data_IF_464737059006
#
_entry.id   IF_464737059006
#
_cell.length_a   1.000
_cell.length_b   1.000
_cell.length_c   1.000
_cell.angle_alpha   90.00
_cell.angle_beta   90.00
_cell.angle_gamma   90.00
#
_symmetry.space_group_name_H-M   'P 1'
#
loop_
_entity.id
_entity.type
_entity.pdbx_description
1 polymer ?
#
# COMPACT_ATOMS: atom_id res chain seq x y z
N UNK A 1 -54.52 -2.88 31.31
CA UNK A 1 -53.55 -3.73 30.52
C UNK A 1 -52.08 -2.77 31.00
N UNK A 2 -50.89 -3.93 31.65
CA UNK A 2 -49.64 -3.25 31.54
C UNK A 2 -48.86 -2.99 30.64
N UNK A 3 -48.49 -2.21 29.93
CA UNK A 3 -47.97 -1.84 28.84
C UNK A 3 -46.26 -2.22 29.31
N UNK A 4 -45.36 -3.07 28.30
CA UNK A 4 -44.38 -3.79 28.26
C UNK A 4 -42.55 -2.92 28.64
N UNK A 5 -42.36 -3.41 29.86
CA UNK A 5 -40.82 -2.14 30.23
C UNK A 5 -40.19 -3.29 29.75
N UNK A 6 -40.39 -4.38 28.93
CA UNK A 6 -39.06 -4.81 28.13
C UNK A 6 -38.23 -4.23 26.81
N UNK A 7 -39.19 -3.08 25.81
CA UNK A 7 -38.31 -2.48 24.97
C UNK A 7 -37.22 -1.86 24.88
N UNK A 8 -37.17 -1.36 26.63
CA UNK A 8 -36.41 0.08 26.55
C UNK A 8 -35.17 -0.76 27.03
N UNK A 9 -34.67 -1.86 27.69
CA UNK A 9 -33.57 -2.58 28.39
C UNK A 9 -32.69 -3.12 27.05
N UNK A 10 -33.63 -4.24 25.90
CA UNK A 10 -32.99 -4.26 24.82
C UNK A 10 -32.12 -3.57 24.17
N UNK A 11 -33.09 -2.10 23.89
CA UNK A 11 -32.53 -0.75 23.31
C UNK A 11 -31.42 -0.71 23.85
N UNK A 12 -31.00 -0.55 25.16
CA UNK A 12 -29.80 0.39 25.60
C UNK A 12 -28.97 -0.80 25.79
N UNK A 13 -29.07 -2.12 25.94
CA UNK A 13 -28.06 -3.01 26.06
C UNK A 13 -27.40 -3.54 24.65
N UNK A 14 -28.49 -2.99 23.71
CA UNK A 14 -27.54 -2.90 22.06
C UNK A 14 -26.96 -1.96 21.67
N UNK A 15 -27.18 -0.72 22.01
CA UNK A 15 -26.43 0.76 22.23
C UNK A 15 -25.08 0.60 22.57
N UNK A 16 -25.07 -0.20 24.07
CA UNK A 16 -23.84 -0.40 24.52
C UNK A 16 -22.95 -1.55 24.38
N UNK A 17 -23.12 -2.77 23.71
CA UNK A 17 -22.96 -3.76 23.00
C UNK A 17 -22.32 -2.91 21.52
N UNK A 18 -23.00 -2.15 20.95
CA UNK A 18 -22.40 -1.42 19.28
C UNK A 18 -21.38 -0.16 19.88
N UNK A 19 -21.53 0.27 21.22
CA UNK A 19 -20.49 1.43 21.36
C UNK A 19 -19.40 0.62 22.09
N UNK A 20 -19.26 -0.21 22.18
CA UNK A 20 -18.18 -0.83 23.39
C UNK A 20 -17.23 -1.68 21.65
N UNK A 21 -17.87 -2.57 20.93
CA UNK A 21 -17.48 -2.73 19.40
C UNK A 21 -17.00 -1.78 18.66
N UNK A 22 -17.37 -0.75 18.56
CA UNK A 22 -16.73 0.49 18.37
C UNK A 22 -15.68 1.18 18.55
N UNK A 23 -15.42 1.39 20.29
CA UNK A 23 -14.86 1.21 21.06
C UNK A 23 -13.26 0.65 20.95
N UNK A 24 -13.84 -0.94 20.58
CA UNK A 24 -12.35 -1.83 20.63
C UNK A 24 -11.76 -1.82 19.03
N UNK A 25 -12.61 -1.52 18.24
CA UNK A 25 -12.44 -0.97 16.69
C UNK A 25 -11.85 0.47 17.02
N UNK A 26 -11.85 1.35 17.56
CA UNK A 26 -11.33 2.20 17.60
C UNK A 26 -9.82 2.08 17.99
N UNK A 27 -9.58 1.59 18.85
CA UNK A 27 -8.27 0.56 20.09
C UNK A 27 -7.98 -0.33 18.80
N UNK A 28 -7.71 -1.06 18.15
CA UNK A 28 -7.46 -1.96 17.55
C UNK A 28 -6.66 -0.82 15.87
N UNK A 29 -7.26 0.05 15.64
CA UNK A 29 -7.44 1.35 14.52
C UNK A 29 -6.08 2.35 14.70
N UNK A 30 -5.96 2.37 16.48
CA UNK A 30 -5.48 3.35 17.00
C UNK A 30 -4.25 3.68 16.31
N UNK A 31 -3.71 3.16 15.53
CA UNK A 31 -2.24 3.78 15.49
C UNK A 31 -2.28 4.52 13.69
N UNK A 32 -3.13 4.50 13.49
CA UNK A 32 -3.72 5.65 11.90
C UNK A 32 -5.42 5.15 11.92
N UNK A 33 -5.36 6.46 11.56
CA UNK A 33 -7.04 6.59 11.06
C UNK A 33 -6.64 6.93 9.41
N UNK A 34 -7.12 6.27 8.78
CA UNK A 34 -7.51 6.34 7.04
C UNK A 34 -8.37 6.06 6.46
N UNK A 35 -9.18 7.64 6.00
CA UNK A 35 -9.91 7.91 4.99
C UNK A 35 -9.72 7.55 3.99
N UNK A 36 -10.42 6.85 2.99
CA UNK A 36 -10.46 6.27 1.73
C UNK A 36 -11.44 7.21 1.41
N UNK A 37 -11.51 8.19 -0.33
CA UNK A 37 -12.81 8.36 -0.94
C UNK A 37 -12.42 7.91 -2.43
N UNK A 38 -13.25 7.17 -2.84
CA UNK A 38 -13.18 6.88 -4.34
C UNK A 38 -14.37 7.17 -5.13
N UNK A 39 -14.14 8.14 -5.66
CA UNK A 39 -15.17 9.12 -6.61
C UNK A 39 -15.16 8.50 -7.77
N UNK A 40 -15.93 7.88 -9.03
CA UNK A 40 -16.26 7.84 -9.92
C UNK A 40 -17.11 8.79 -11.09
N UNK A 41 -16.56 9.03 -12.39
CA UNK A 41 -17.72 9.91 -13.37
C UNK A 41 -17.18 9.34 -14.61
N UNK A 42 -18.07 10.26 -15.11
CA UNK A 42 -18.36 9.97 -17.22
C UNK A 42 -18.11 8.64 -17.49
N UNK A 43 -19.03 7.39 -17.05
CA UNK A 43 -18.98 6.00 -17.53
C UNK A 43 -17.94 5.10 -16.90
N UNK A 44 -17.74 5.69 -15.92
CA UNK A 44 -16.16 4.83 -14.84
C UNK A 44 -14.84 5.17 -15.59
N UNK A 45 -14.97 5.91 -17.10
CA UNK A 45 -13.62 6.54 -16.95
C UNK A 45 -13.10 7.46 -16.17
N UNK A 46 -13.10 7.93 -15.44
CA UNK A 46 -12.66 9.19 -14.57
C UNK A 46 -13.32 8.13 -12.63
N UNK A 47 -11.52 8.35 -12.74
CA UNK A 47 -12.00 8.22 -11.12
C UNK A 47 -10.95 9.20 -10.30
N UNK A 48 -11.43 9.61 -9.15
CA UNK A 48 -10.57 10.35 -8.04
C UNK A 48 -10.11 9.26 -6.86
N UNK A 49 -9.22 9.41 -6.58
CA UNK A 49 -8.75 8.55 -5.18
C UNK A 49 -7.97 9.45 -4.28
N UNK A 50 -8.78 9.87 -3.30
CA UNK A 50 -8.30 10.11 -1.94
C UNK A 50 -8.23 9.84 -1.26
N UNK A 51 -7.00 9.31 -0.27
CA UNK A 51 -6.63 8.75 0.83
C UNK A 51 -5.88 9.49 2.10
N UNK A 52 -6.32 9.69 3.14
CA UNK A 52 -6.18 10.28 4.59
C UNK A 52 -5.40 9.78 5.56
N UNK A 53 -4.16 9.88 5.93
CA UNK A 53 -3.65 9.16 6.69
C UNK A 53 -3.37 10.07 8.29
N UNK A 54 -3.50 9.58 9.31
CA UNK A 54 -3.36 10.54 11.29
C UNK A 54 -2.31 9.25 11.64
N UNK A 55 -0.89 9.46 11.13
CA UNK A 55 -0.11 8.54 11.74
C UNK A 55 -0.29 9.13 13.16
N UNK A 56 0.21 8.30 14.53
CA UNK A 56 0.40 8.24 15.93
C UNK A 56 -0.68 8.93 16.59
N UNK A 57 -1.52 9.04 16.04
CA UNK A 57 -3.13 9.22 16.25
C UNK A 57 -3.18 8.70 17.53
N UNK A 58 -3.61 9.89 19.07
CA UNK A 58 -2.97 10.05 20.12
C UNK A 58 -1.82 8.74 21.33
N UNK A 59 -0.88 8.19 20.09
CA UNK A 59 0.23 8.29 21.19
C UNK A 59 0.80 9.88 21.35
N UNK A 60 1.56 9.46 22.44
CA UNK A 60 2.46 10.43 23.01
C UNK A 60 3.93 10.12 22.65
N UNK A 61 4.24 11.72 22.33
CA UNK A 61 6.10 12.31 21.96
C UNK A 61 6.33 11.37 23.82
N UNK A 62 8.05 11.98 23.52
CA UNK A 62 8.61 12.05 23.86
C UNK A 62 8.99 12.74 25.73
N UNK A 63 7.93 13.81 25.62
CA UNK A 63 7.05 14.78 26.81
C UNK A 63 6.36 14.52 27.11
N UNK A 64 5.20 13.22 26.45
CA UNK A 64 4.18 13.09 27.31
C UNK A 64 3.14 13.71 26.80
N UNK A 65 2.95 14.34 26.03
CA UNK A 65 2.13 15.53 24.43
C UNK A 65 1.68 14.12 23.78
N UNK A 66 0.22 14.11 23.31
CA UNK A 66 -0.37 13.32 22.76
C UNK A 66 -0.78 13.77 21.50
N UNK A 67 -0.40 13.53 20.15
CA UNK A 67 -0.86 13.93 18.84
C UNK A 67 -2.05 13.85 18.79
N UNK A 68 -2.85 14.63 18.86
CA UNK A 68 -4.37 15.21 18.98
C UNK A 68 -4.97 15.26 17.64
N UNK A 69 -4.09 15.21 16.68
CA UNK A 69 -4.80 14.86 14.84
C UNK A 69 -4.36 15.52 13.58
N UNK A 70 -2.92 15.18 13.73
CA UNK A 70 -2.53 15.75 12.57
C UNK A 70 -3.06 14.71 10.84
N UNK A 71 -3.30 15.22 10.64
CA UNK A 71 -3.93 14.85 9.48
C UNK A 71 -3.73 15.27 7.93
N UNK A 72 -3.26 14.34 7.22
CA UNK A 72 -2.31 14.29 6.09
C UNK A 72 -2.88 13.63 5.03
N UNK A 73 -2.61 14.50 3.83
CA UNK A 73 -3.27 13.51 2.24
C UNK A 73 -1.86 12.77 2.42
N UNK A 74 -2.38 11.62 2.13
CA UNK A 74 -1.11 10.28 1.37
C UNK A 74 -1.36 10.46 0.04
N UNK A 75 -2.23 10.21 -0.10
CA UNK A 75 -2.27 9.94 -1.76
C UNK A 75 -3.85 10.78 -2.19
N UNK A 76 -3.67 11.55 -3.27
CA UNK A 76 -4.69 12.11 -4.10
C UNK A 76 -4.36 12.06 -5.54
N UNK A 77 -5.22 10.66 -6.05
CA UNK A 77 -4.79 10.71 -7.86
C UNK A 77 -6.21 11.01 -8.13
N UNK A 78 -5.64 11.16 -9.50
CA UNK A 78 -6.71 11.46 -10.48
C UNK A 78 -6.62 10.35 -11.76
N UNK A 79 -6.99 9.43 -12.22
CA UNK A 79 -6.86 8.48 -13.26
C UNK A 79 -8.01 8.70 -14.11
N UNK A 80 -7.53 8.96 -15.47
CA UNK A 80 -8.54 9.12 -16.47
C UNK A 80 -8.14 7.50 -16.92
N UNK A 81 -9.08 6.68 -17.16
CA UNK A 81 -8.98 5.22 -18.18
C UNK A 81 -9.47 5.63 -19.41
N UNK A 82 -8.25 5.62 -20.52
CA UNK A 82 -8.53 5.12 -21.91
C UNK A 82 -9.54 3.75 -22.69
N UNK A 83 -8.47 3.25 -21.74
CA UNK A 83 -8.50 1.43 -22.25
C UNK A 83 -8.23 0.44 -20.50
N UNK A 84 -8.26 -0.76 -20.92
CA UNK A 84 -7.97 -1.79 -20.05
C UNK A 84 -6.10 -1.72 -20.40
N UNK A 85 -5.87 -1.06 -21.66
CA UNK A 85 -4.20 -1.36 -21.88
C UNK A 85 -3.78 0.38 -21.59
N UNK A 86 -4.49 1.20 -21.14
CA UNK A 86 -4.07 2.52 -20.58
C UNK A 86 -5.14 3.16 -19.86
N UNK A 87 -4.09 3.48 -18.52
CA UNK A 87 -4.99 4.24 -17.41
C UNK A 87 -3.88 5.08 -17.63
N UNK A 88 -4.25 7.08 -17.27
CA UNK A 88 -3.15 7.52 -17.33
C UNK A 88 -3.54 8.65 -15.47
N UNK A 89 -2.95 8.50 -14.91
CA UNK A 89 -2.86 8.23 -13.21
C UNK A 89 -1.82 9.55 -13.09
N UNK A 90 -2.59 10.92 -12.08
CA UNK A 90 -1.81 11.86 -11.94
C UNK A 90 -2.31 12.70 -10.66
N UNK A 91 -1.34 13.36 -10.24
CA UNK A 91 -1.40 13.58 -8.70
C UNK A 91 -0.27 13.43 -7.37
N UNK A 92 -0.95 13.03 -6.09
CA UNK A 92 0.13 12.50 -5.26
C UNK A 92 0.23 11.37 -5.23
N UNK A 93 0.95 10.32 -5.76
CA UNK A 93 0.81 9.03 -5.68
C UNK A 93 2.01 7.92 -5.37
N UNK A 94 2.00 7.05 -4.98
CA UNK A 94 2.29 5.84 -4.87
C UNK A 94 3.72 5.46 -6.22
N UNK A 95 4.54 6.06 -6.61
CA UNK A 95 5.49 4.74 -7.47
C UNK A 95 5.88 3.32 -7.11
N UNK A 96 4.79 2.54 -7.34
CA UNK A 96 5.47 1.34 -7.16
C UNK A 96 6.72 0.64 -7.52
N UNK A 97 7.97 0.40 -6.47
CA UNK A 97 9.01 -0.38 -6.98
C UNK A 97 9.54 -1.98 -6.64
N UNK A 98 8.06 -2.37 -5.62
CA UNK A 98 8.56 -3.83 -5.41
C UNK A 98 6.80 -3.97 -5.32
N UNK A 99 6.70 -5.49 -4.84
CA UNK A 99 5.16 -5.99 -4.51
C UNK A 99 4.74 -5.18 -2.42
N UNK A 100 5.74 -5.10 -2.02
CA UNK A 100 4.96 -5.21 -0.86
C UNK A 100 5.48 -3.96 -0.96
N UNK A 101 6.40 -2.83 -1.58
CA UNK A 101 5.87 -1.45 -1.15
C UNK A 101 4.63 -1.13 -1.91
N UNK A 102 4.07 -1.89 -3.12
CA UNK A 102 2.73 -1.46 -3.51
C UNK A 102 1.61 -2.21 -2.95
N UNK A 103 1.35 -2.72 -2.08
CA UNK A 103 0.55 -3.36 -1.53
C UNK A 103 -0.22 -2.48 -0.78
N UNK A 104 -1.67 -2.66 -0.79
CA UNK A 104 -2.80 -2.16 0.50
C UNK A 104 -2.22 -2.52 1.44
N UNK A 105 -2.43 -1.47 2.85
CA UNK A 105 -2.17 -2.00 4.55
C UNK A 105 -3.07 -2.51 4.29
N UNK A 106 -4.47 -2.52 4.08
CA UNK A 106 -5.39 -3.13 4.68
C UNK A 106 -5.45 -5.18 3.95
N UNK A 107 -4.31 -5.15 3.80
CA UNK A 107 -3.83 -6.58 3.23
C UNK A 107 -2.61 -6.76 2.95
N UNK A 108 -1.75 -6.28 3.94
CA UNK A 108 -0.46 -7.21 4.21
C UNK A 108 -0.50 -8.42 5.18
N UNK A 109 0.33 -9.28 4.95
CA UNK A 109 0.43 -10.38 5.40
C UNK A 109 0.71 -10.36 6.95
N UNK A 110 1.97 -9.70 7.19
CA UNK A 110 2.55 -8.78 8.11
C UNK A 110 1.50 -7.44 9.02
N UNK A 111 2.28 -7.41 10.55
CA UNK A 111 1.18 -6.13 10.63
C UNK A 111 1.57 -4.93 10.40
N UNK A 112 2.65 -4.97 9.24
CA UNK A 112 3.32 -3.84 8.88
C UNK A 112 4.06 -4.21 7.40
N UNK A 113 4.76 -3.21 6.47
CA UNK A 113 5.79 -3.00 5.83
C UNK A 113 6.54 -3.75 6.07
N UNK A 114 7.38 -4.44 5.48
CA UNK A 114 8.87 -4.43 5.05
C UNK A 114 9.33 -2.86 6.35
N UNK A 115 10.44 -3.37 6.60
CA UNK A 115 11.13 -2.24 7.34
C UNK A 115 11.48 -1.83 6.43
N UNK A 116 12.41 -1.78 5.11
CA UNK A 116 13.24 -1.52 3.98
C UNK A 116 11.99 -0.88 2.79
N UNK A 117 11.17 -1.45 2.99
CA UNK A 117 10.55 -1.18 1.56
C UNK A 117 10.09 0.51 1.13
N UNK A 118 10.37 1.33 1.89
CA UNK A 118 10.25 2.60 1.69
C UNK A 118 11.57 3.55 1.69
N UNK A 119 12.73 2.18 1.96
CA UNK A 119 14.00 2.92 2.02
C UNK A 119 14.82 4.24 1.50
N UNK A 120 14.07 4.55 0.21
CA UNK A 120 14.00 5.84 -0.78
C UNK A 120 13.86 6.86 -0.14
N UNK A 121 12.32 7.04 0.54
CA UNK A 121 11.31 7.86 0.92
C UNK A 121 12.18 9.13 1.49
N UNK A 122 13.24 9.15 2.80
CA UNK A 122 13.29 10.01 3.09
C UNK A 122 14.62 10.75 2.65
N UNK A 123 15.51 10.16 1.57
CA UNK A 123 16.35 10.75 0.91
C UNK A 123 16.15 11.14 0.01
N UNK A 124 14.63 11.00 -0.75
CA UNK A 124 13.75 11.82 -1.83
C UNK A 124 13.15 12.67 -1.51
N UNK A 125 12.96 12.92 -0.08
CA UNK A 125 12.29 13.91 0.87
C UNK A 125 10.39 13.60 0.42
N UNK A 126 10.39 12.32 -0.03
CA UNK A 126 8.89 11.56 -0.44
C UNK A 126 8.45 10.91 1.34
N UNK A 127 7.14 11.03 1.38
CA UNK A 127 6.48 11.14 2.39
C UNK A 127 5.65 9.41 2.72
N UNK A 128 6.59 8.55 2.87
CA UNK A 128 5.82 6.51 3.04
C UNK A 128 5.97 6.68 0.93
N UNK A 129 7.29 6.84 0.48
CA UNK A 129 7.30 7.10 -0.86
C UNK A 129 6.23 7.52 -1.86
N UNK A 130 5.29 7.96 -1.33
CA UNK A 130 4.52 9.11 -2.18
C UNK A 130 5.13 10.48 -2.99
N UNK A 131 4.88 10.65 -4.10
CA UNK A 131 5.35 11.32 -5.03
C UNK A 131 4.64 12.64 -5.81
N UNK A 132 4.61 13.33 -6.14
CA UNK A 132 3.64 14.37 -7.61
C UNK A 132 3.91 13.96 -8.51
N UNK A 133 3.37 13.53 -9.18
CA UNK A 133 3.78 12.90 -10.95
C UNK A 133 2.50 12.80 -11.71
N UNK A 134 3.05 12.13 -12.98
CA UNK A 134 1.77 11.35 -14.28
C UNK A 134 2.82 10.22 -13.97
N UNK A 135 1.61 8.60 -14.29
CA UNK A 135 2.00 7.32 -14.73
C UNK A 135 0.67 7.08 -15.50
N UNK A 136 1.85 6.46 -16.17
CA UNK A 136 0.75 6.02 -17.06
C UNK A 136 0.94 4.29 -16.70
N UNK A 137 -0.20 3.79 -16.70
CA UNK A 137 -0.50 2.50 -16.40
C UNK A 137 -1.43 1.64 -17.11
N UNK A 138 -1.40 -0.08 -17.55
CA UNK A 138 -2.38 -0.50 -18.25
C UNK A 138 -2.10 -2.01 -18.14
N UNK A 139 -3.15 -3.04 -18.63
CA UNK A 139 -3.04 -4.25 -18.48
C UNK A 139 -3.19 -4.99 -19.63
N UNK A 140 -1.99 -6.11 -20.17
CA UNK A 140 -2.32 -6.18 -20.95
C UNK A 140 -2.62 -8.35 -21.12
N UNK A 141 -2.58 -8.68 -22.17
CA UNK A 141 -2.64 -10.15 -22.11
C UNK A 141 -3.87 -10.66 -21.58
N UNK A 142 -5.10 -10.19 -21.49
CA UNK A 142 -6.03 -10.37 -20.32
C UNK A 142 -5.68 -9.77 -19.08
N UNK A 143 -4.91 -8.65 -18.98
CA UNK A 143 -5.21 -8.30 -17.64
C UNK A 143 -3.81 -9.06 -16.72
N UNK A 144 -2.88 -9.99 -17.44
CA UNK A 144 -2.29 -10.96 -16.89
C UNK A 144 -0.75 -10.39 -17.00
N UNK A 145 -0.34 -9.40 -17.72
CA UNK A 145 0.68 -8.41 -17.54
C UNK A 145 0.38 -6.69 -17.28
N UNK A 146 0.90 -5.79 -16.26
CA UNK A 146 0.90 -4.96 -15.70
C UNK A 146 1.84 -4.24 -16.42
N UNK A 147 1.65 -2.93 -16.80
CA UNK A 147 3.28 -2.20 -16.59
C UNK A 147 2.85 -0.84 -16.38
N UNK A 148 3.73 0.13 -15.57
CA UNK A 148 3.79 1.31 -14.95
C UNK A 148 4.62 1.72 -15.29
N UNK A 149 4.83 3.39 -16.27
CA UNK A 149 5.87 4.45 -16.27
C UNK A 149 5.57 5.70 -15.83
N UNK A 150 6.10 6.31 -14.93
CA UNK A 150 5.87 7.15 -14.66
C UNK A 150 6.80 8.40 -14.44
N UNK A 151 6.97 9.77 -14.33
CA UNK A 151 7.80 11.11 -14.66
C UNK A 151 7.20 11.31 -12.85
N UNK A 152 7.87 11.99 -12.13
CA UNK A 152 7.64 12.16 -10.47
C UNK A 152 8.52 13.47 -9.98
N UNK A 153 8.49 14.14 -9.30
CA UNK A 153 9.08 16.04 -8.85
C UNK A 153 10.29 14.86 -8.22
N UNK A 154 10.58 14.07 -7.47
CA UNK A 154 11.58 13.49 -6.62
C UNK A 154 12.23 14.50 -5.64
N UNK A 155 13.08 14.46 -5.44
CA UNK A 155 14.21 15.84 -4.91
C UNK A 155 14.17 16.78 -5.25
N UNK A 156 13.61 18.32 -5.37
CA UNK A 156 13.62 19.22 -6.17
C UNK A 156 14.81 19.74 -6.17
N UNK A 157 15.72 19.98 -4.71
CA UNK A 157 16.75 21.02 -4.13
C UNK A 157 16.12 22.52 -4.84
N UNK A 158 17.17 23.18 -4.38
CA UNK A 158 16.70 24.69 -4.39
C UNK A 158 16.42 24.86 -5.67
N UNK A 159 15.40 25.85 -6.07
CA UNK A 159 14.92 26.74 -7.31
C UNK A 159 14.33 25.35 -8.10
N UNK A 160 14.43 24.37 -7.76
CA UNK A 160 14.04 23.30 -8.75
C UNK A 160 15.08 22.57 -9.43
N UNK A 161 16.28 23.15 -9.19
CA UNK A 161 17.16 22.54 -10.22
C UNK A 161 17.43 21.20 -10.68
N UNK A 162 16.87 19.99 -9.66
CA UNK A 162 17.37 18.58 -10.08
C UNK A 162 16.21 18.25 -11.70
N UNK A 163 16.47 17.82 -12.50
CA UNK A 163 15.82 16.81 -13.14
C UNK A 163 14.69 15.79 -12.46
N UNK A 164 13.57 15.39 -13.31
CA UNK A 164 12.50 15.00 -12.65
C UNK A 164 12.64 13.07 -12.56
N UNK A 165 11.94 12.69 -11.70
CA UNK A 165 12.28 11.61 -11.07
C UNK A 165 11.23 10.22 -12.21
N UNK A 166 12.20 9.45 -12.80
CA UNK A 166 11.38 8.55 -13.82
C UNK A 166 11.25 7.08 -13.34
N UNK A 167 10.39 6.64 -13.23
CA UNK A 167 10.00 4.51 -12.51
C UNK A 167 9.38 3.88 -13.78
N UNK A 168 9.79 2.94 -13.49
CA UNK A 168 8.90 1.84 -14.45
C UNK A 168 9.00 0.49 -13.96
N UNK A 169 7.86 -0.45 -13.59
CA UNK A 169 7.64 -1.25 -13.84
C UNK A 169 6.92 -2.45 -14.66
N UNK A 170 7.55 -3.23 -14.57
CA UNK A 170 6.56 -4.43 -15.15
C UNK A 170 5.94 -5.56 -14.21
N UNK A 171 4.79 -6.22 -14.11
CA UNK A 171 4.27 -7.53 -12.73
C UNK A 171 3.74 -8.38 -13.95
N UNK A 172 3.99 -10.00 -13.85
CA UNK A 172 3.38 -10.99 -14.62
C UNK A 172 2.31 -11.76 -13.74
N UNK A 173 0.88 -11.84 -13.50
CA UNK A 173 -0.06 -12.47 -12.44
C UNK A 173 -0.17 -13.98 -13.69
N UNK A 174 0.27 -15.06 -13.36
CA UNK A 174 0.29 -16.45 -13.63
C UNK A 174 -1.75 -16.92 -13.73
N UNK A 175 -1.94 -16.34 -12.57
CA UNK A 175 -3.55 -16.81 -12.20
C UNK A 175 -4.49 -15.32 -12.59
N UNK A 176 -5.10 -14.77 -11.10
CA UNK A 176 -6.10 -14.09 -11.05
C UNK A 176 -5.09 -12.82 -10.85
N UNK A 177 -5.14 -12.17 -11.98
CA UNK A 177 -4.43 -10.84 -12.32
C UNK A 177 -5.14 -10.14 -11.10
N UNK A 178 -3.49 -8.93 -10.85
CA UNK A 178 -3.90 -7.53 -10.09
C UNK A 178 -4.11 -6.41 -10.69
N UNK A 179 -5.03 -6.11 -10.22
CA UNK A 179 -5.50 -4.60 -11.11
C UNK A 179 -5.74 -3.84 -10.25
N UNK A 180 -5.86 -2.33 -10.29
CA UNK A 180 -5.38 -1.39 -9.53
C UNK A 180 -4.76 -0.23 -9.10
N UNK A 181 -4.48 0.49 -8.15
CA UNK A 181 -3.57 1.71 -7.98
C UNK A 181 -2.49 0.47 -6.78
N UNK A 182 -2.91 -0.11 -6.00
CA UNK A 182 -2.54 -0.94 -4.78
C UNK A 182 -2.88 -2.30 -5.64
N UNK A 183 -1.80 -3.64 -5.13
CA UNK A 183 -1.82 -4.18 -4.64
C UNK A 183 -2.86 -5.21 -3.47
N UNK A 184 -3.13 -6.68 -4.14
CA UNK A 184 -3.77 -6.93 -2.66
C UNK A 184 -2.39 -7.96 -1.87
N UNK A 185 -2.46 -8.23 -0.51
CA UNK A 185 -1.69 -8.98 0.03
C UNK A 185 -2.34 -10.23 -0.13
N UNK A 186 -2.40 -10.97 1.06
CA UNK A 186 -3.23 -11.85 1.91
C UNK A 186 -5.22 -11.66 1.53
N UNK A 187 -5.55 -12.86 1.02
CA UNK A 187 -6.84 -13.05 0.71
C UNK A 187 -7.51 -14.45 1.85
N UNK A 188 -6.36 -14.76 2.76
CA UNK A 188 -6.74 -16.02 3.22
C UNK A 188 -7.46 -17.10 2.65
N UNK A 189 -6.24 -17.36 1.71
CA UNK A 189 -6.79 -18.51 0.68
C UNK A 189 -7.95 -18.51 -0.23
N UNK A 190 -8.30 -17.01 -0.33
CA UNK A 190 -9.76 -16.83 -1.03
C UNK A 190 -9.34 -17.16 -2.77
N UNK A 191 -8.35 -15.94 -3.35
CA UNK A 191 -7.79 -16.21 -4.44
C UNK A 191 -6.43 -16.63 -4.86
N UNK A 192 -6.48 -17.38 -5.84
CA UNK A 192 -5.17 -18.34 -6.31
C UNK A 192 -4.28 -17.22 -7.64
N UNK A 193 -3.39 -16.49 -6.88
CA UNK A 193 -1.95 -15.09 -7.38
C UNK A 193 -0.52 -15.83 -7.32
N UNK A 194 0.12 -15.97 -8.52
CA UNK A 194 1.24 -15.65 -8.89
C UNK A 194 1.64 -14.59 -8.86
N UNK A 195 2.83 -13.67 -8.74
CA UNK A 195 3.01 -12.93 -9.48
C UNK A 195 4.12 -12.31 -9.17
N UNK A 196 5.11 -12.00 -10.56
CA UNK A 196 6.24 -11.62 -10.57
C UNK A 196 6.56 -10.36 -11.26
N UNK A 197 7.79 -9.56 -10.65
CA UNK A 197 7.79 -8.08 -11.18
C UNK A 197 9.20 -7.63 -11.04
N UNK A 198 9.43 -6.93 -11.88
CA UNK A 198 10.56 -6.21 -11.82
C UNK A 198 10.66 -4.35 -12.41
N UNK A 199 11.00 -3.91 -11.13
CA UNK A 199 11.13 -2.25 -11.15
C UNK A 199 12.84 -1.54 -11.36
N UNK A 200 12.40 -0.30 -11.91
CA UNK A 200 13.15 0.52 -11.99
C UNK A 200 13.18 2.15 -11.44
N UNK A 201 13.80 2.93 -10.91
CA UNK A 201 13.38 4.03 -10.25
C UNK A 201 14.92 4.40 -10.59
N UNK A 202 15.18 5.68 -11.01
CA UNK A 202 15.78 6.86 -11.28
C UNK A 202 15.79 8.26 -11.14
N UNK A 203 16.99 9.18 -10.56
CA UNK A 203 16.78 10.81 -10.39
C UNK A 203 18.23 11.11 -10.78
N UNK A 204 18.99 11.69 -11.24
CA UNK A 204 20.35 12.09 -10.92
C UNK A 204 21.18 10.70 -11.40
N UNK A 205 22.14 11.29 -10.52
CA UNK A 205 22.94 9.73 -10.22
C UNK A 205 22.25 9.20 -8.92
N UNK A 206 20.87 8.98 -8.75
CA UNK A 206 20.42 7.79 -7.54
C UNK A 206 19.73 6.88 -8.62
N UNK A 207 19.78 5.60 -8.61
CA UNK A 207 19.27 4.67 -9.32
C UNK A 207 18.46 3.55 -8.66
N UNK A 208 17.42 2.92 -8.57
CA UNK A 208 17.38 1.38 -7.34
C UNK A 208 16.77 0.70 -8.59
N UNK A 209 16.55 -0.71 -8.06
CA UNK A 209 15.94 -1.91 -9.01
C UNK A 209 15.80 -3.04 -8.64
N UNK A 210 14.53 -3.02 -8.69
CA UNK A 210 13.69 -4.22 -7.71
C UNK A 210 13.67 -5.75 -8.37
N UNK A 211 13.36 -6.98 -8.02
CA UNK A 211 12.63 -7.94 -8.46
C UNK A 211 11.94 -8.49 -7.47
N UNK A 212 10.86 -8.86 -7.53
CA UNK A 212 9.61 -9.60 -6.42
C UNK A 212 9.10 -10.75 -6.87
N UNK A 213 8.38 -11.40 -6.14
CA UNK A 213 7.71 -12.84 -6.27
C UNK A 213 6.43 -12.07 -5.04
N UNK A 214 5.18 -12.66 -5.15
CA UNK A 214 4.34 -13.02 -4.60
C UNK A 214 3.32 -14.05 -4.75
N UNK A 215 3.44 -15.17 -4.25
CA UNK A 215 2.04 -16.18 -4.33
C UNK A 215 1.29 -16.24 -3.12
N UNK A 216 -0.37 -16.34 -3.48
CA UNK A 216 -1.47 -16.99 -2.68
C UNK A 216 -2.20 -17.96 -3.25
N UNK A 217 -2.14 -19.02 -2.62
CA UNK A 217 -1.96 -20.53 -3.03
C UNK A 217 -3.69 -20.76 -2.16
N UNK A 218 -4.95 -20.98 -2.48
CA UNK A 218 -6.06 -22.08 -1.57
C UNK A 218 -5.70 -22.89 -1.52
N UNK A 219 -5.97 -23.72 -0.36
CA UNK A 219 -5.42 -25.12 -0.39
C UNK A 219 -6.87 -25.92 0.97
N UNK A 220 -7.98 -26.06 -0.31
CA UNK A 220 -8.67 -26.77 0.62
C UNK A 220 -9.25 -26.17 1.64
N UNK A 221 -9.62 -24.78 1.65
CA UNK A 221 -10.46 -24.25 2.49
C UNK A 221 -9.52 -23.37 3.59
N UNK A 222 -8.37 -23.83 4.02
CA UNK A 222 -6.64 -22.93 3.79
C UNK A 222 -6.20 -22.21 2.96
N UNK A 223 -4.90 -21.59 3.57
CA UNK A 223 -4.54 -20.59 2.16
C UNK A 223 -2.94 -20.89 2.46
N UNK A 224 -1.87 -20.91 1.89
CA UNK A 224 -0.35 -20.51 1.90
C UNK A 224 -0.34 -18.99 1.03
N UNK A 225 0.42 -18.29 2.04
CA UNK A 225 1.10 -16.71 1.56
C UNK A 225 2.28 -16.83 1.61
N UNK A 226 3.17 -16.39 0.42
CA UNK A 226 4.70 -16.45 0.21
C UNK A 226 5.08 -15.06 -0.38
N UNK A 227 5.58 -14.14 -0.04
CA UNK A 227 6.23 -12.81 -0.38
C UNK A 227 7.96 -13.02 -0.72
N UNK A 228 8.67 -12.73 -2.04
CA UNK A 228 9.59 -12.33 -1.80
C UNK A 228 9.96 -10.68 -2.24
N UNK A 229 10.81 -9.93 -1.56
CA UNK A 229 11.30 -8.74 -2.64
C UNK A 229 12.67 -8.26 -2.09
N UNK A 230 13.05 -8.43 -3.37
CA UNK A 230 15.18 -7.62 -3.41
C UNK A 230 15.17 -6.60 -4.38
N UNK A 231 15.46 -5.27 -3.36
CA UNK A 231 15.93 -4.34 -4.36
C UNK A 231 17.31 -3.73 -3.82
N UNK A 232 17.81 -3.63 -4.69
CA UNK A 232 19.26 -2.69 -5.13
C UNK A 232 19.27 -1.13 -4.84
N UNK A 233 19.90 -0.56 -4.12
CA UNK A 233 19.80 0.83 -4.21
C UNK A 233 21.28 1.67 -4.34
N UNK A 234 21.21 2.54 -5.02
CA UNK A 234 22.28 3.06 -5.02
C UNK A 234 22.17 4.61 -5.48
N UNK A 235 22.32 5.55 -4.53
CA UNK A 235 21.92 6.74 -4.29
C UNK A 235 23.11 7.94 -4.64
N UNK A 236 24.33 7.54 -5.45
CA UNK A 236 25.18 8.18 -5.75
C UNK A 236 25.79 9.28 -5.13
N UNK A 237 26.08 10.57 -5.81
CA UNK A 237 26.27 11.61 -5.55
C UNK A 237 25.22 12.54 -4.86
N UNK A 238 23.76 11.93 -5.48
CA UNK A 238 22.63 13.17 -5.23
C UNK A 238 21.98 12.49 -4.01
N UNK A 239 21.78 11.28 -3.82
CA UNK A 239 21.43 10.74 -3.01
C UNK A 239 22.43 10.29 -1.53
N UNK A 240 23.14 11.10 -0.92
CA UNK A 240 24.24 10.70 -0.44
C UNK A 240 24.25 9.93 0.74
N UNK A 241 22.73 9.96 1.52
CA UNK A 241 22.41 9.44 2.65
C UNK A 241 21.76 7.97 2.46
N UNK A 242 21.92 7.68 1.23
CA UNK A 242 21.38 6.40 0.43
C UNK A 242 22.45 5.75 -0.14
N UNK A 243 23.66 5.30 0.58
CA UNK A 243 24.49 4.26 0.03
C UNK A 243 24.28 3.19 -0.70
N UNK A 244 25.53 2.44 -1.76
CA UNK A 244 24.95 1.55 -2.73
C UNK A 244 24.84 -0.01 -1.53
N UNK A 245 23.46 -0.36 -2.00
CA UNK A 245 23.12 -1.78 -1.13
C UNK A 245 22.16 -2.20 -1.49
N UNK A 246 21.77 -3.43 -1.03
CA UNK A 246 20.61 -4.05 -1.16
C UNK A 246 20.23 -5.05 -0.13
N UNK A 247 18.38 -4.66 -0.33
CA UNK A 247 17.15 -5.23 0.73
C UNK A 247 16.70 -6.55 0.11
N UNK A 248 16.87 -7.73 1.31
CA UNK A 248 15.63 -8.69 1.13
C UNK A 248 14.65 -8.92 1.93
N UNK A 249 13.47 -8.98 1.35
CA UNK A 249 12.13 -9.26 2.62
C UNK A 249 11.87 -10.34 1.93
N UNK A 250 11.58 -11.35 2.77
CA UNK A 250 11.14 -12.35 2.99
C UNK A 250 9.69 -12.64 3.89
N UNK A 251 8.17 -12.90 3.19
CA UNK A 251 7.24 -13.41 4.16
C UNK A 251 6.53 -14.51 3.64
N UNK A 252 5.82 -15.68 4.40
CA UNK A 252 5.27 -16.55 4.99
C UNK A 252 4.23 -16.61 5.72
N UNK A 253 3.08 -16.79 4.98
CA UNK A 253 2.04 -17.19 6.10
C UNK A 253 1.26 -18.19 6.16
N UNK A 254 0.43 -18.92 6.73
CA UNK A 254 0.00 -19.76 6.06
C UNK A 254 -1.93 -19.68 6.90
N UNK A 255 -2.77 -19.92 6.29
CA UNK A 255 -4.39 -19.45 6.72
C UNK A 255 -5.02 -20.50 6.99
N UNK A 256 -5.31 -21.02 8.07
CA UNK A 256 -6.49 -21.81 9.09
C UNK A 256 -7.48 -21.63 8.93
N UNK A 257 -8.67 -22.26 7.72
CA UNK A 257 -9.76 -22.05 7.63
C UNK A 257 -10.88 -22.01 8.63
N UNK A 258 -10.28 -23.23 9.20
CA UNK A 258 -11.39 -23.80 10.11
C UNK A 258 -11.22 -22.97 11.61
N UNK A 259 -9.79 -22.72 11.70
CA UNK A 259 -9.90 -22.06 13.42
C UNK A 259 -9.63 -20.12 12.76
N UNK A 260 -9.82 -19.87 11.41
CA UNK A 260 -9.95 -18.61 10.99
C UNK A 260 -8.32 -17.52 11.29
N UNK A 261 -7.04 -18.12 11.69
CA UNK A 261 -6.34 -17.85 12.17
C UNK A 261 -4.76 -18.41 10.88
N UNK A 262 -4.00 -17.04 10.84
CA UNK A 262 -3.58 -17.12 9.81
C UNK A 262 -1.61 -16.51 11.02
N UNK A 263 -1.08 -17.50 11.18
CA UNK A 263 0.44 -16.99 11.64
C UNK A 263 1.63 -16.59 10.56
N UNK A 264 2.31 -16.20 10.65
CA UNK A 264 3.36 -15.55 9.56
C UNK A 264 4.86 -15.65 10.43
N UNK A 265 5.73 -15.20 9.50
CA UNK A 265 6.88 -15.16 9.86
C UNK A 265 7.39 -13.74 8.79
N UNK A 266 7.82 -13.16 9.36
CA UNK A 266 8.64 -12.16 8.32
C UNK A 266 10.43 -12.06 8.71
N UNK A 267 10.76 -11.64 7.65
CA UNK A 267 12.29 -11.51 7.62
C UNK A 267 12.90 -10.58 6.62
N UNK A 268 13.74 -9.97 7.12
CA UNK A 268 14.40 -8.87 6.30
C UNK A 268 15.74 -8.48 6.76
N UNK A 269 16.19 -7.99 5.43
CA UNK A 269 17.72 -7.81 5.70
C UNK A 269 18.22 -6.77 4.46
N UNK A 270 19.22 -5.37 5.25
CA UNK A 270 19.82 -4.54 4.04
C UNK A 270 21.29 -4.88 4.40
#
# INVERSE_FOLDING_TARGET
>A
LPRSTHTRTDREAAKGKQSGRTQEIQRLIGRALRTVTNLKGFGERLSVFVETDSPNLGKADAAGTKNAGDLYLQDVVVTWRFADALHLDGGLLLPVTSYNHGQSAASLLAADYGPYSFLESAPLEARVGRDYGLQARGYLADRHLEYRVGVFQGRRGPGAANGLRTTARLMYSFFTPQTGLFYRGTSFGRTKTVAIGASWDAQESFSSRGADLFVELPLGGDGLTLQADAVRYDGGRFLAGLPPQETLLLEAGYYFGTARLQPFAQYARR
#
